data_IF_938603528753
#
_entry.id   IF_938603528753
#
_cell.length_a   1.000
_cell.length_b   1.000
_cell.length_c   1.000
_cell.angle_alpha   90.00
_cell.angle_beta   90.00
_cell.angle_gamma   90.00
#
_symmetry.space_group_name_H-M   'P 1'
#
loop_
_entity.id
_entity.type
_entity.pdbx_description
1 polymer ?
#
# COMPACT_ATOMS: atom_id res chain seq x y z
N UNK A 1 22.16 -3.12 10.93
CA UNK A 1 22.09 -3.57 9.32
C UNK A 1 21.79 -2.35 9.01
N UNK A 2 22.03 -1.82 7.90
CA UNK A 2 22.21 -0.78 6.89
C UNK A 2 21.01 -1.53 5.61
N UNK A 3 19.87 -0.95 6.21
CA UNK A 3 19.11 -1.61 4.72
C UNK A 3 19.25 -1.24 3.48
N UNK A 4 19.48 0.17 3.37
CA UNK A 4 19.84 0.76 2.53
C UNK A 4 18.61 1.92 2.60
N UNK A 5 18.33 3.05 1.54
CA UNK A 5 17.36 4.23 1.94
C UNK A 5 16.09 3.42 0.77
N UNK A 6 14.69 3.40 1.49
CA UNK A 6 13.39 3.16 1.08
C UNK A 6 12.69 4.31 0.89
N UNK A 7 11.70 3.95 -0.57
CA UNK A 7 11.05 5.40 -0.90
C UNK A 7 9.71 4.83 -1.22
N UNK A 8 8.98 5.13 -0.93
CA UNK A 8 7.10 5.39 -1.19
C UNK A 8 6.71 6.31 -2.16
N UNK A 9 6.33 5.28 -3.39
CA UNK A 9 6.00 6.41 -4.67
C UNK A 9 4.16 6.79 -4.84
N UNK A 10 3.91 7.79 -4.96
CA UNK A 10 2.78 7.81 -5.70
C UNK A 10 2.63 7.04 -6.92
N UNK A 11 1.03 7.14 -7.36
CA UNK A 11 0.92 6.84 -8.89
C UNK A 11 -0.15 7.50 -9.06
N UNK A 12 -1.43 8.26 -8.45
CA UNK A 12 -2.14 9.08 -9.31
C UNK A 12 -2.02 10.11 -8.02
N UNK A 13 -3.00 11.00 -8.58
CA UNK A 13 -3.62 12.49 -7.29
C UNK A 13 -4.91 11.77 -7.63
N UNK A 14 -5.00 11.39 -5.90
CA UNK A 14 -6.22 11.20 -5.73
C UNK A 14 -6.59 9.31 -5.99
N UNK A 15 -7.53 8.65 -5.72
CA UNK A 15 -7.53 7.17 -5.23
C UNK A 15 -9.49 7.29 -5.70
N UNK A 16 -9.58 6.16 -6.34
CA UNK A 16 -11.50 6.05 -6.67
C UNK A 16 -11.61 4.74 -6.32
N UNK A 17 -10.78 3.95 -5.47
CA UNK A 17 -11.14 2.35 -4.47
C UNK A 17 -11.38 2.66 -3.63
N UNK A 18 -11.34 3.87 -2.63
CA UNK A 18 -12.72 4.34 -1.68
C UNK A 18 -12.34 3.65 -0.14
N UNK A 19 -10.97 2.89 -0.17
CA UNK A 19 -11.23 2.28 1.50
C UNK A 19 -11.32 3.01 2.66
N UNK A 20 -12.23 2.73 3.41
CA UNK A 20 -12.79 3.72 4.34
C UNK A 20 -12.38 3.89 5.54
N UNK A 21 -10.90 3.49 5.46
CA UNK A 21 -9.64 3.28 6.81
C UNK A 21 -8.22 4.53 6.00
N UNK A 22 -8.55 4.74 4.65
CA UNK A 22 -7.38 5.14 4.32
C UNK A 22 -7.59 7.19 3.85
N UNK A 23 -7.10 7.91 4.11
CA UNK A 23 -6.92 9.17 3.88
C UNK A 23 -6.64 9.63 2.40
N UNK A 24 -6.18 8.61 1.39
CA UNK A 24 -6.29 8.72 0.54
C UNK A 24 -7.40 8.65 -0.22
N UNK A 25 -8.66 7.70 0.22
CA UNK A 25 -10.06 7.27 0.08
C UNK A 25 -10.52 8.78 0.05
N UNK A 26 -10.35 9.62 0.90
CA UNK A 26 -11.16 11.23 0.52
C UNK A 26 -11.22 11.73 -0.19
N UNK A 27 -10.28 11.33 -1.15
CA UNK A 27 -10.01 12.53 -2.48
C UNK A 27 -10.03 11.75 -3.81
N UNK A 28 -11.37 11.90 -4.39
CA UNK A 28 -11.55 11.46 -5.61
C UNK A 28 -10.07 11.56 -6.60
N UNK A 29 -10.08 10.66 -6.91
CA UNK A 29 -8.73 10.81 -8.50
C UNK A 29 -9.37 11.85 -8.93
N UNK A 30 -8.33 12.29 -9.39
CA UNK A 30 -8.32 13.70 -10.26
C UNK A 30 -7.63 12.99 -11.80
N UNK A 31 -6.27 12.36 -11.89
CA UNK A 31 -5.57 11.93 -12.89
C UNK A 31 -4.61 10.98 -12.29
N UNK A 32 -4.19 10.00 -13.38
CA UNK A 32 -2.83 9.24 -13.44
C UNK A 32 -1.66 10.10 -13.27
N UNK A 33 -0.50 9.56 -13.06
CA UNK A 33 0.72 9.82 -13.18
C UNK A 33 1.31 9.46 -14.02
N UNK A 34 1.79 10.04 -14.78
CA UNK A 34 2.93 9.69 -15.42
C UNK A 34 4.50 8.74 -15.46
N UNK A 35 4.64 8.03 -16.22
CA UNK A 35 5.94 7.11 -15.47
C UNK A 35 7.09 8.36 -15.27
N UNK A 36 7.30 9.05 -16.14
CA UNK A 36 7.99 9.87 -15.08
C UNK A 36 8.10 10.89 -14.24
N UNK A 37 7.19 11.03 -13.90
CA UNK A 37 6.65 12.11 -12.54
C UNK A 37 6.76 10.74 -11.26
N UNK A 38 6.52 9.30 -11.36
CA UNK A 38 6.65 8.35 -10.65
C UNK A 38 8.13 8.21 -10.70
N UNK A 39 9.03 8.03 -11.55
CA UNK A 39 10.78 8.11 -11.44
C UNK A 39 11.06 9.55 -10.89
N UNK A 40 10.24 10.49 -11.10
CA UNK A 40 10.47 11.62 -10.38
C UNK A 40 10.70 11.86 -8.84
N UNK A 41 9.97 11.15 -8.54
CA UNK A 41 9.58 11.24 -6.80
C UNK A 41 10.95 10.46 -6.09
N UNK A 42 11.74 9.32 -7.43
CA UNK A 42 12.63 8.45 -6.60
C UNK A 42 13.92 9.58 -6.90
N UNK A 43 14.23 10.49 -7.87
CA UNK A 43 15.19 10.94 -8.14
C UNK A 43 15.35 12.39 -7.36
N UNK A 44 14.37 12.84 -6.73
CA UNK A 44 13.97 14.26 -5.99
C UNK A 44 14.67 13.66 -4.30
N UNK A 45 14.22 12.37 -4.07
CA UNK A 45 14.85 12.13 -2.87
C UNK A 45 16.54 11.63 -3.09
N UNK A 46 16.74 11.01 -4.04
CA UNK A 46 18.19 11.02 -4.66
C UNK A 46 19.24 12.27 -4.31
N UNK A 47 18.62 13.18 -5.10
CA UNK A 47 19.47 14.89 -5.20
C UNK A 47 19.66 15.19 -3.65
N UNK A 48 18.56 14.61 -3.19
CA UNK A 48 19.24 15.32 -1.79
C UNK A 48 19.55 14.82 -0.52
N UNK A 49 19.89 13.13 -0.26
CA UNK A 49 20.77 12.66 -0.93
C UNK A 49 22.24 13.03 -1.23
N UNK A 50 22.38 13.60 -2.35
CA UNK A 50 23.18 13.72 -3.05
C UNK A 50 23.90 14.83 -2.45
N UNK A 51 22.70 16.10 -2.16
CA UNK A 51 23.22 17.85 -1.83
C UNK A 51 23.50 17.53 -0.40
N UNK A 52 23.34 16.49 0.41
CA UNK A 52 24.12 16.54 1.17
C UNK A 52 25.47 15.91 1.79
N UNK A 53 25.87 15.07 0.74
CA UNK A 53 27.40 14.37 0.48
C UNK A 53 27.23 12.99 1.41
N UNK A 54 26.07 12.47 1.88
CA UNK A 54 25.55 11.46 3.16
C UNK A 54 26.24 10.17 2.30
N UNK A 55 26.76 9.88 0.59
CA UNK A 55 26.91 8.86 0.08
C UNK A 55 25.80 7.86 -0.29
N UNK A 56 24.72 8.32 0.41
CA UNK A 56 23.56 7.12 0.71
C UNK A 56 22.58 7.22 -1.09
N UNK A 57 22.12 5.61 -1.58
CA UNK A 57 21.49 5.41 -2.16
C UNK A 57 20.47 4.60 -2.14
N UNK A 58 18.97 6.16 -3.27
CA UNK A 58 17.92 4.54 -3.22
C UNK A 58 18.07 3.45 -3.58
N UNK A 59 17.72 2.70 -2.60
CA UNK A 59 17.59 1.04 -3.11
C UNK A 59 16.80 0.23 -3.16
N UNK A 60 15.53 0.59 -2.29
CA UNK A 60 14.21 0.38 -2.32
C UNK A 60 13.10 0.74 -2.48
N UNK A 61 12.21 0.22 -3.49
CA UNK A 61 11.10 1.04 -3.83
C UNK A 61 9.83 0.48 -3.42
N UNK A 62 8.69 1.03 -2.82
CA UNK A 62 7.30 0.58 -2.23
C UNK A 62 6.42 1.43 -3.07
N UNK A 63 5.55 0.72 -4.29
CA UNK A 63 4.38 1.48 -4.50
C UNK A 63 3.66 1.76 -3.75
N UNK A 64 3.35 2.27 -2.90
CA UNK A 64 2.21 1.28 -1.54
C UNK A 64 1.72 3.55 -1.57
N UNK A 65 2.14 4.35 -2.19
CA UNK A 65 1.24 6.15 -2.23
C UNK A 65 0.19 6.15 -2.44
N UNK A 66 -0.12 7.00 -2.95
CA UNK A 66 -1.35 7.43 -3.12
C UNK A 66 -1.95 6.69 -4.69
N UNK A 67 -3.30 6.43 -4.60
CA UNK A 67 -3.53 5.64 -6.10
C UNK A 67 -3.71 4.44 -5.65
N UNK A 68 -4.22 3.69 -6.92
CA UNK A 68 -4.28 2.49 -6.73
C UNK A 68 -3.48 2.23 -8.26
N UNK A 69 -2.30 1.76 -7.71
CA UNK A 69 -0.86 0.95 -9.40
C UNK A 69 -1.66 0.58 -10.80
N UNK A 70 -2.98 -0.78 -10.10
CA UNK A 70 -3.49 -1.22 -11.20
C UNK A 70 -4.24 -0.74 -11.70
N UNK A 71 -4.60 0.56 -11.63
CA UNK A 71 -5.45 1.37 -12.09
C UNK A 71 -4.71 2.23 -12.93
N UNK A 72 -3.75 2.73 -12.55
CA UNK A 72 -2.64 3.05 -13.72
C UNK A 72 -1.81 2.27 -14.39
N UNK A 73 -2.08 1.32 -15.00
CA UNK A 73 -1.11 0.10 -15.43
C UNK A 73 -0.09 0.27 -16.23
N UNK A 74 -0.14 0.82 -17.20
CA UNK A 74 0.75 1.06 -18.67
C UNK A 74 1.99 2.23 -17.75
N UNK A 75 1.11 3.10 -17.00
CA UNK A 75 2.18 4.11 -16.56
C UNK A 75 3.46 3.14 -15.26
N UNK A 76 2.23 2.26 -14.56
CA UNK A 76 3.35 2.07 -13.37
C UNK A 76 4.09 0.92 -13.94
N UNK A 77 3.69 0.16 -15.22
CA UNK A 77 4.78 -1.06 -15.66
C UNK A 77 6.14 -0.30 -16.33
N UNK A 78 5.69 0.51 -17.14
CA UNK A 78 6.83 1.41 -17.66
C UNK A 78 7.95 1.63 -16.58
N UNK A 79 6.90 2.61 -15.26
CA UNK A 79 7.93 2.82 -14.03
C UNK A 79 8.71 1.53 -14.00
N UNK A 80 8.27 0.96 -13.39
CA UNK A 80 8.79 -0.60 -13.16
C UNK A 80 10.20 -1.08 -13.90
N UNK A 81 10.17 -1.14 -15.42
CA UNK A 81 10.95 -1.43 -16.51
C UNK A 81 11.96 -0.15 -16.21
N UNK A 82 11.64 1.04 -16.28
CA UNK A 82 12.98 1.79 -15.99
C UNK A 82 13.77 2.02 -15.41
N UNK A 83 13.00 1.90 -13.66
CA UNK A 83 13.56 1.58 -12.45
C UNK A 83 14.60 0.69 -12.89
N UNK A 84 14.24 -0.41 -13.01
CA UNK A 84 14.79 -1.87 -12.90
C UNK A 84 16.45 -1.63 -13.85
N UNK A 85 16.46 -1.02 -14.80
CA UNK A 85 16.72 -0.92 -16.40
C UNK A 85 18.15 -0.87 -15.40
N UNK A 86 19.22 -1.52 -16.13
CA UNK A 86 20.69 -1.48 -15.66
C UNK A 86 21.16 -0.27 -16.05
N UNK A 87 20.43 0.74 -17.57
CA UNK A 87 21.07 2.02 -17.87
C UNK A 87 20.51 3.13 -17.51
N UNK A 88 19.11 2.62 -15.68
CA UNK A 88 18.32 3.94 -15.65
C UNK A 88 19.58 3.48 -13.90
N UNK A 89 18.28 3.63 -13.34
CA UNK A 89 18.84 3.71 -11.84
C UNK A 89 19.35 2.42 -11.02
N UNK A 90 18.99 1.41 -11.84
CA UNK A 90 19.42 0.03 -11.75
C UNK A 90 19.30 -0.74 -10.24
N UNK A 91 17.76 -0.70 -10.00
CA UNK A 91 17.28 -0.82 -8.94
C UNK A 91 16.90 -2.24 -9.28
N UNK A 92 17.50 -3.10 -8.36
CA UNK A 92 17.63 -4.24 -8.84
C UNK A 92 15.71 -5.35 -8.19
N UNK A 93 15.07 -6.15 -9.17
CA UNK A 93 13.58 -6.33 -9.44
C UNK A 93 12.98 -6.69 -8.02
N UNK A 94 13.89 -7.60 -6.59
CA UNK A 94 14.01 -7.82 -6.41
C UNK A 94 13.38 -6.72 -4.62
N UNK A 95 13.97 -5.66 -5.12
CA UNK A 95 14.02 -4.45 -4.00
C UNK A 95 12.80 -3.73 -4.20
N UNK A 96 11.70 -4.03 -4.97
CA UNK A 96 11.02 -2.85 -6.11
C UNK A 96 9.65 -3.92 -5.78
N UNK A 97 8.57 -3.43 -5.00
CA UNK A 97 7.46 -3.85 -4.05
C UNK A 97 6.42 -3.13 -4.71
N UNK A 98 5.25 -3.57 -5.63
CA UNK A 98 4.21 -3.14 -6.19
C UNK A 98 2.98 -3.77 -5.09
N UNK A 99 1.85 -2.29 -4.67
CA UNK A 99 0.81 -3.44 -4.04
C UNK A 99 -0.21 -2.75 -4.70
N UNK A 100 -1.09 -3.58 -4.29
CA UNK A 100 -3.05 -3.31 -5.42
C UNK A 100 -4.11 -3.71 -4.16
N UNK A 101 -4.90 -2.95 -4.22
CA UNK A 101 -5.84 -3.47 -3.94
C UNK A 101 -6.52 -4.51 -4.31
N UNK A 102 -6.35 -5.52 -5.01
CA UNK A 102 -7.19 -6.82 -5.74
C UNK A 102 -7.59 -6.54 -6.28
N UNK A 103 -7.23 -5.61 -7.67
CA UNK A 103 -7.93 -5.63 -8.88
C UNK A 103 -7.28 -6.93 -9.77
N UNK A 104 -8.29 -7.64 -9.98
CA UNK A 104 -8.12 -9.16 -9.87
C UNK A 104 -8.01 -9.77 -11.44
N UNK A 105 -8.08 -9.08 -12.39
CA UNK A 105 -7.80 -9.20 -13.88
C UNK A 105 -6.18 -8.91 -14.01
N UNK A 106 -5.93 -7.29 -13.15
CA UNK A 106 -4.56 -6.81 -13.89
C UNK A 106 -3.75 -7.78 -13.14
N UNK A 107 -3.98 -8.61 -11.71
CA UNK A 107 -2.98 -9.21 -11.15
C UNK A 107 -2.66 -10.56 -12.14
N UNK A 108 -3.73 -11.27 -13.05
CA UNK A 108 -3.71 -11.85 -13.99
C UNK A 108 -2.73 -11.48 -15.25
N UNK A 109 -3.09 -10.32 -15.94
CA UNK A 109 -1.91 -9.35 -16.89
C UNK A 109 -0.76 -9.36 -16.53
N UNK A 110 -0.47 -8.80 -14.92
CA UNK A 110 0.89 -8.87 -14.24
C UNK A 110 1.56 -9.94 -14.13
N UNK A 111 0.79 -10.80 -14.16
CA UNK A 111 1.80 -12.61 -13.70
C UNK A 111 2.53 -12.82 -15.40
N UNK A 112 1.84 -12.23 -16.25
CA UNK A 112 2.64 -12.29 -17.63
C UNK A 112 3.31 -11.56 -18.19
N UNK A 113 3.94 -10.48 -17.44
CA UNK A 113 4.86 -9.01 -17.93
C UNK A 113 5.84 -9.36 -17.67
N UNK A 114 6.60 -10.63 -17.16
CA UNK A 114 8.21 -10.80 -17.26
C UNK A 114 8.90 -9.92 -16.21
N UNK A 115 8.07 -9.27 -15.57
CA UNK A 115 8.73 -8.32 -14.35
C UNK A 115 8.74 -9.04 -13.29
N UNK A 116 10.21 -9.05 -13.04
CA UNK A 116 10.38 -9.95 -11.71
C UNK A 116 10.49 -8.74 -10.21
N UNK A 117 9.95 -8.13 -9.98
CA UNK A 117 9.24 -7.74 -8.97
C UNK A 117 8.05 -7.89 -8.29
N UNK A 118 8.03 -7.25 -6.63
CA UNK A 118 7.26 -8.35 -5.50
C UNK A 118 5.72 -7.57 -5.90
N UNK A 119 4.97 -8.63 -5.75
CA UNK A 119 3.52 -8.29 -5.54
C UNK A 119 3.17 -8.31 -3.66
N UNK A 120 2.53 -7.24 -3.58
CA UNK A 120 1.93 -7.26 -2.66
C UNK A 120 0.10 -6.79 -2.77
N UNK A 121 -1.06 -7.49 -1.86
CA UNK A 121 -2.06 -7.29 -2.29
C UNK A 121 -2.68 -6.46 -1.19
N UNK A 122 -3.45 -5.72 -0.72
CA UNK A 122 -4.19 -5.14 -0.01
C UNK A 122 -5.13 -6.10 0.57
N UNK A 123 -4.95 -7.32 1.32
CA UNK A 123 -6.33 -7.99 1.62
C UNK A 123 -7.00 -7.28 2.94
N UNK A 124 -7.00 -6.96 4.26
CA UNK A 124 -7.93 -6.57 5.30
C UNK A 124 -8.91 -6.60 5.79
N UNK A 125 -9.10 -7.61 4.89
CA UNK A 125 -10.48 -8.54 5.71
C UNK A 125 -10.36 -10.28 5.60
N UNK A 126 -10.82 -11.30 6.05
CA UNK A 126 -10.37 -12.70 5.78
C UNK A 126 -11.85 -13.14 4.58
N UNK A 127 -13.24 -12.21 4.88
CA UNK A 127 -14.36 -13.01 4.31
C UNK A 127 -14.56 -11.72 3.24
N UNK A 128 -15.88 -11.85 2.26
CA UNK A 128 -16.30 -11.07 1.73
C UNK A 128 -17.17 -9.88 2.44
N UNK A 129 -17.91 -10.00 3.50
CA UNK A 129 -18.62 -9.06 4.31
C UNK A 129 -18.26 -7.67 5.16
N UNK A 130 -17.05 -8.35 5.54
CA UNK A 130 -15.91 -7.57 6.40
C UNK A 130 -15.25 -7.01 5.18
N UNK A 131 -15.06 -7.16 3.87
CA UNK A 131 -13.26 -6.96 3.17
C UNK A 131 -14.44 -5.67 2.20
N UNK A 132 -15.79 -5.97 2.32
CA UNK A 132 -16.70 -4.89 1.47
C UNK A 132 -17.33 -4.20 2.06
N UNK A 133 -16.91 -3.90 3.25
CA UNK A 133 -17.57 -3.07 4.41
C UNK A 133 -16.64 -1.65 4.81
N UNK A 134 -15.15 -2.41 4.45
CA UNK A 134 -13.69 -1.52 4.32
C UNK A 134 -12.98 -0.99 3.02
N UNK A 135 -13.61 -1.96 2.39
CA UNK A 135 -12.71 -2.11 0.65
C UNK A 135 -14.26 -2.08 -0.31
N UNK A 136 -14.45 -1.17 -0.90
CA UNK A 136 -15.51 -1.11 -1.88
C UNK A 136 -15.18 -2.33 -3.27
N UNK A 137 -13.59 -1.93 -3.64
CA UNK A 137 -13.61 -2.96 -4.69
C UNK A 137 -13.95 -4.41 -4.68
N UNK A 138 -13.84 -5.26 -3.33
CA UNK A 138 -14.67 -6.47 -3.07
C UNK A 138 -15.80 -6.76 -3.72
N UNK A 139 -16.73 -5.62 -3.80
CA UNK A 139 -18.01 -5.93 -4.63
C UNK A 139 -17.82 -6.75 -6.16
N UNK A 140 -17.18 -5.89 -6.61
CA UNK A 140 -16.04 -5.83 -8.15
C UNK A 140 -15.43 -6.96 -7.98
N UNK A 141 -14.07 -7.30 -7.34
CA UNK A 141 -13.52 -8.53 -6.91
C UNK A 141 -14.04 -9.06 -5.99
N UNK A 142 -14.71 -10.18 -5.56
CA UNK A 142 -14.86 -10.91 -4.64
C UNK A 142 -13.13 -11.81 -3.92
N UNK A 143 -13.36 -12.40 -2.96
CA UNK A 143 -12.48 -12.73 -2.43
C UNK A 143 -12.05 -14.39 -3.57
N UNK A 144 -12.81 -15.28 -3.75
CA UNK A 144 -12.90 -16.18 -4.67
C UNK A 144 -12.34 -15.38 -6.23
N UNK A 145 -12.54 -14.50 -6.72
CA UNK A 145 -11.83 -13.96 -7.98
C UNK A 145 -10.63 -13.53 -7.63
N UNK A 146 -10.54 -12.88 -6.14
CA UNK A 146 -9.34 -12.43 -5.47
C UNK A 146 -8.22 -13.16 -5.56
N UNK A 147 -8.23 -14.34 -5.29
CA UNK A 147 -7.61 -15.26 -5.04
C UNK A 147 -7.30 -16.62 -6.01
N UNK A 148 -8.29 -16.83 -6.71
CA UNK A 148 -8.46 -17.37 -8.30
C UNK A 148 -7.43 -16.48 -9.08
N UNK A 149 -6.95 -15.07 -8.85
CA UNK A 149 -6.12 -14.54 -9.90
C UNK A 149 -4.88 -14.29 -8.99
N UNK A 150 -4.61 -14.72 -7.78
CA UNK A 150 -3.43 -14.73 -6.87
C UNK A 150 -2.96 -16.11 -7.20
N UNK A 151 -3.57 -17.23 -7.39
CA UNK A 151 -3.31 -18.48 -7.78
C UNK A 151 -2.23 -18.51 -8.72
N UNK A 152 -3.25 -18.12 -10.20
CA UNK A 152 -2.75 -17.93 -11.26
C UNK A 152 -1.31 -17.48 -11.10
N UNK A 153 -1.61 -16.09 -10.59
CA UNK A 153 0.27 -15.33 -10.46
C UNK A 153 1.05 -16.49 -9.77
N UNK A 154 0.63 -16.83 -8.63
CA UNK A 154 1.64 -17.63 -8.35
C UNK A 154 2.27 -19.23 -8.91
N UNK A 155 0.99 -19.12 -9.89
CA UNK A 155 1.71 -20.58 -10.98
C UNK A 155 2.63 -20.20 -12.11
N UNK A 156 2.04 -18.65 -12.51
CA UNK A 156 2.79 -18.31 -14.10
C UNK A 156 4.49 -18.20 -13.13
N UNK A 157 4.23 -17.72 -11.98
CA UNK A 157 5.84 -16.80 -12.03
C UNK A 157 6.60 -17.29 -11.09
N UNK A 158 6.10 -18.07 -9.78
CA UNK A 158 6.50 -18.76 -9.27
C UNK A 158 7.26 -18.15 -7.98
N UNK A 159 6.34 -16.77 -7.88
CA UNK A 159 6.55 -16.30 -6.61
C UNK A 159 5.68 -15.63 -5.67
N UNK A 160 6.14 -15.39 -4.55
CA UNK A 160 5.27 -14.84 -2.97
C UNK A 160 4.80 -13.77 -3.59
N UNK A 161 3.63 -13.83 -2.64
CA UNK A 161 2.84 -12.53 -2.91
C UNK A 161 2.33 -12.49 -0.79
N UNK A 162 2.71 -10.75 -1.07
CA UNK A 162 2.77 -10.61 0.41
C UNK A 162 1.56 -9.95 0.54
N UNK A 163 0.69 -10.58 1.56
CA UNK A 163 -0.85 -10.12 2.30
C UNK A 163 -0.84 -8.54 2.77
N UNK A 164 -1.18 -7.13 2.91
CA UNK A 164 -1.20 -6.58 3.76
C UNK A 164 -2.24 -6.41 4.32
N UNK A 165 -2.28 -6.66 5.59
CA UNK A 165 -3.77 -6.53 6.33
C UNK A 165 -3.65 -5.63 7.80
N UNK A 166 -4.29 -4.30 7.44
CA UNK A 166 -4.71 -3.26 8.52
C UNK A 166 -5.33 -4.00 9.90
N UNK A 167 -4.55 -3.09 11.07
CA UNK A 167 -5.21 -4.23 12.16
C UNK A 167 -6.14 -3.03 12.63
N UNK A 168 -7.77 -2.93 12.77
CA UNK A 168 -8.25 -1.89 13.16
C UNK A 168 -9.34 -2.86 14.09
N UNK A 169 -9.24 -1.93 15.06
CA UNK A 169 -9.53 -2.45 16.34
C UNK A 169 -10.90 -2.43 16.80
N UNK A 170 -11.50 -3.62 17.19
CA UNK A 170 -12.90 -4.42 16.91
C UNK A 170 -13.45 -4.57 16.24
N UNK A 171 -12.81 -4.11 14.81
CA UNK A 171 -13.09 -4.65 13.31
C UNK A 171 -12.85 -5.58 12.84
N UNK A 172 -11.68 -5.81 12.33
CA UNK A 172 -10.88 -7.10 11.98
C UNK A 172 -9.96 -7.39 12.58
N UNK A 173 -9.73 -7.39 13.66
CA UNK A 173 -8.37 -7.94 14.84
C UNK A 173 -9.10 -9.30 15.92
N UNK A 174 -10.38 -9.76 15.55
CA UNK A 174 -10.69 -10.66 16.69
C UNK A 174 -9.66 -12.23 15.80
N UNK A 175 -9.82 -12.81 16.60
CA UNK A 175 -9.39 -14.02 16.63
C UNK A 175 -9.66 -14.92 15.74
N UNK A 176 -10.95 -14.77 15.24
CA UNK A 176 -11.89 -15.78 14.79
C UNK A 176 -11.44 -15.35 13.02
N UNK A 177 -11.47 -14.16 12.92
CA UNK A 177 -10.53 -12.96 11.49
C UNK A 177 -9.44 -13.90 11.74
N UNK A 178 -8.48 -14.45 12.52
CA UNK A 178 -7.42 -14.74 12.12
C UNK A 178 -7.54 -16.04 11.87
N UNK A 179 -8.40 -17.29 12.32
CA UNK A 179 -8.40 -18.16 11.86
C UNK A 179 -9.22 -18.20 10.62
N UNK A 180 -10.23 -17.52 10.07
CA UNK A 180 -10.59 -17.56 8.46
C UNK A 180 -9.41 -16.61 7.70
N UNK A 181 -8.64 -15.90 8.28
CA UNK A 181 -7.48 -15.93 7.50
C UNK A 181 -6.23 -16.67 7.00
N UNK A 182 -6.00 -17.97 8.26
CA UNK A 182 -5.51 -18.97 8.09
C UNK A 182 -6.24 -19.78 6.88
N UNK A 183 -7.47 -19.97 7.29
CA UNK A 183 -8.13 -21.17 6.35
C UNK A 183 -8.34 -20.39 5.06
N UNK A 184 -8.43 -19.17 4.49
CA UNK A 184 -8.19 -18.58 3.53
C UNK A 184 -7.05 -18.91 2.49
N UNK A 185 -5.79 -18.50 3.37
CA UNK A 185 -4.70 -18.91 2.46
C UNK A 185 -3.99 -20.10 2.65
N UNK A 186 -5.01 -21.03 3.43
CA UNK A 186 -4.37 -22.21 3.42
C UNK A 186 -3.59 -23.12 2.00
N UNK A 187 -4.32 -23.03 0.81
CA UNK A 187 -3.57 -23.55 -0.55
C UNK A 187 -2.39 -23.07 -1.17
N UNK A 188 -2.41 -21.82 -0.78
CA UNK A 188 -1.09 -20.57 -1.27
C UNK A 188 -0.23 -20.36 -0.10
N UNK A 189 -0.17 -21.14 1.30
CA UNK A 189 0.73 -21.02 2.29
C UNK A 189 2.19 -20.93 2.03
N UNK A 190 2.76 -21.85 1.41
CA UNK A 190 4.09 -21.49 0.70
C UNK A 190 4.59 -20.43 -0.02
N UNK A 191 3.61 -20.16 -0.65
CA UNK A 191 4.42 -18.71 -0.95
C UNK A 191 3.45 -17.52 -0.89
N UNK A 192 2.77 -17.29 0.26
CA UNK A 192 2.17 -16.57 0.95
C UNK A 192 2.75 -16.00 1.81
N UNK A 193 2.79 -14.24 2.23
CA UNK A 193 3.43 -14.05 3.36
C UNK A 193 2.70 -12.98 3.87
N UNK A 194 1.59 -12.97 5.41
CA UNK A 194 1.04 -11.60 5.83
C UNK A 194 2.00 -10.38 6.44
N UNK A 195 1.99 -9.60 6.21
CA UNK A 195 2.03 -8.10 6.86
C UNK A 195 1.01 -7.84 7.88
N UNK A 196 0.81 -7.80 8.98
CA UNK A 196 0.21 -7.42 10.01
C UNK A 196 0.21 -5.52 10.63
N UNK A 197 -0.41 -4.98 9.76
CA UNK A 197 -0.05 -3.35 9.87
C UNK A 197 -0.90 -2.47 10.79
N UNK A 198 -0.24 -2.41 12.20
CA UNK A 198 -0.96 -2.03 13.19
C UNK A 198 -1.88 -0.24 12.72
N UNK A 199 -2.92 0.52 12.80
CA UNK A 199 -3.57 1.19 12.09
C UNK A 199 -2.75 2.51 12.62
N UNK A 200 -2.59 3.29 11.62
CA UNK A 200 -2.24 4.49 12.15
C UNK A 200 -3.52 5.74 11.69
N UNK A 201 -4.22 6.24 13.32
CA UNK A 201 -5.03 6.77 12.71
C UNK A 201 -5.32 8.28 11.97
N UNK A 202 -6.29 8.59 11.42
CA UNK A 202 -6.49 9.05 10.31
C UNK A 202 -7.94 10.14 10.80
N UNK A 203 -7.60 11.13 10.80
CA UNK A 203 -8.43 12.06 11.59
C UNK A 203 -9.79 12.38 11.24
N UNK A 204 -9.76 12.54 9.84
CA UNK A 204 -11.05 12.03 9.30
C UNK A 204 -11.55 10.74 9.15
N UNK A 205 -11.41 9.71 9.89
CA UNK A 205 -11.76 8.24 10.20
C UNK A 205 -11.91 8.29 11.37
N UNK A 206 -12.80 8.78 12.21
CA UNK A 206 -12.55 8.66 13.78
C UNK A 206 -13.21 7.55 14.49
N UNK A 207 -13.99 7.13 13.48
CA UNK A 207 -14.72 5.52 13.69
C UNK A 207 -13.33 4.73 14.14
N UNK A 208 -12.47 4.45 13.24
CA UNK A 208 -11.34 3.52 13.56
C UNK A 208 -10.75 3.87 14.60
N UNK A 209 -10.05 3.09 15.08
CA UNK A 209 -8.92 2.97 16.12
C UNK A 209 -7.94 1.86 16.15
N UNK A 210 -6.97 1.81 16.62
CA UNK A 210 -5.68 1.26 16.42
C UNK A 210 -5.86 -0.31 17.77
N UNK A 211 -5.85 -0.90 17.48
CA UNK A 211 -6.08 -2.64 17.95
C UNK A 211 -4.56 -2.28 19.11
N UNK A 212 -5.22 -2.95 19.85
CA UNK A 212 -4.03 -3.33 21.14
C UNK A 212 -2.68 -3.82 21.37
N UNK A 213 -1.79 -3.81 21.80
CA UNK A 213 -0.70 -4.55 21.43
C UNK A 213 -1.06 -6.26 22.10
N UNK A 214 -2.27 -6.44 22.68
CA UNK A 214 -2.67 -7.73 23.18
C UNK A 214 -3.33 -8.56 22.44
N UNK A 215 -4.03 -7.62 21.80
CA UNK A 215 -4.79 -8.13 20.44
C UNK A 215 -4.32 -8.42 19.19
N UNK A 216 -3.33 -7.50 19.12
CA UNK A 216 -2.43 -8.14 17.76
C UNK A 216 -1.21 -9.41 18.29
N UNK A 217 -1.12 -9.66 19.30
CA UNK A 217 -0.45 -10.35 19.76
C UNK A 217 -1.19 -11.84 19.74
N UNK A 218 -2.44 -11.68 20.17
CA UNK A 218 -3.52 -12.86 20.01
C UNK A 218 -4.00 -13.72 18.87
N UNK A 219 -4.23 -12.04 17.66
CA UNK A 219 -4.31 -12.39 16.45
C UNK A 219 -2.65 -13.03 15.56
N UNK A 220 -1.64 -12.46 15.68
CA UNK A 220 -0.49 -13.46 15.23
C UNK A 220 -0.07 -14.88 16.36
N UNK A 221 -0.75 -15.03 16.92
CA UNK A 221 -0.43 -16.30 17.66
C UNK A 221 -0.97 -17.31 16.90
N UNK A 222 -2.90 -17.07 16.96
CA UNK A 222 -3.36 -17.90 15.72
C UNK A 222 -2.76 -17.86 14.40
N UNK A 223 -2.41 -16.88 14.01
CA UNK A 223 -2.04 -17.52 12.84
C UNK A 223 -0.54 -18.39 12.74
N UNK A 224 0.35 -17.86 13.90
CA UNK A 224 1.18 -18.84 13.85
C UNK A 224 1.16 -20.45 13.89
N UNK A 225 0.12 -20.33 14.89
CA UNK A 225 -0.29 -22.02 15.17
C UNK A 225 -0.67 -22.75 14.53
N UNK A 226 -1.65 -22.16 12.85
CA UNK A 226 -2.03 -22.25 11.73
C UNK A 226 -0.88 -22.09 11.00
N UNK A 227 0.48 -22.16 11.21
CA UNK A 227 1.77 -22.37 10.48
C UNK A 227 1.46 -21.32 9.25
N UNK A 228 1.09 -20.12 9.31
CA UNK A 228 1.19 -18.96 8.66
C UNK A 228 2.14 -17.79 8.99
N UNK A 229 2.90 -18.10 7.43
CA UNK A 229 4.00 -17.01 7.72
C UNK A 229 3.63 -15.11 7.62
N UNK A 230 3.78 -14.77 9.24
CA UNK A 230 3.35 -13.65 9.06
C UNK A 230 4.20 -12.36 10.44
N UNK A 231 4.56 -11.50 9.99
CA UNK A 231 5.23 -10.42 10.19
C UNK A 231 4.35 -9.39 11.19
N UNK A 232 4.67 -9.03 12.13
CA UNK A 232 3.60 -7.14 12.77
C UNK A 232 5.02 -6.42 12.32
N UNK A 233 4.60 -5.44 11.03
CA UNK A 233 5.08 -4.24 10.64
C UNK A 233 5.79 -3.68 11.72
N UNK A 234 6.77 -2.97 11.92
CA UNK A 234 7.71 -2.23 12.89
C UNK A 234 7.32 -0.19 12.13
N UNK A 235 6.62 0.52 12.93
CA UNK A 235 6.05 1.67 12.44
C UNK A 235 7.56 2.48 12.06
N UNK A 236 7.22 3.35 10.82
CA UNK A 236 8.36 4.53 10.59
C UNK A 236 7.69 5.58 10.47
N UNK A 237 7.47 6.92 10.61
CA UNK A 237 7.44 7.73 10.50
C UNK A 237 6.19 8.24 10.73
N UNK A 238 5.24 7.94 12.16
CA UNK A 238 3.75 8.43 12.92
C UNK A 238 4.21 9.67 13.77
N UNK A 239 5.53 10.22 13.74
CA UNK A 239 6.15 11.32 14.31
C UNK A 239 6.10 12.69 13.44
N UNK A 240 6.23 11.89 12.06
CA UNK A 240 6.27 13.17 11.03
C UNK A 240 4.44 13.04 10.32
N UNK A 241 3.20 12.12 10.39
CA UNK A 241 2.51 11.88 9.82
C UNK A 241 2.62 11.23 8.78
N UNK A 242 4.05 11.03 8.60
CA UNK A 242 4.58 10.21 6.88
C UNK A 242 4.06 8.55 7.35
N UNK A 243 3.18 8.04 8.21
CA UNK A 243 3.00 6.86 7.77
C UNK A 243 2.15 6.56 7.06
N UNK A 244 1.90 5.40 6.60
CA UNK A 244 0.72 4.76 5.45
C UNK A 244 -0.66 5.26 5.66
N UNK A 245 -1.38 5.96 4.63
CA UNK A 245 -2.38 6.80 4.68
C UNK A 245 -2.40 7.94 5.72
N UNK A 246 -1.64 8.51 6.10
CA UNK A 246 -1.65 9.67 6.39
C UNK A 246 -0.43 10.99 5.59
N UNK A 247 -0.44 10.77 4.84
CA UNK A 247 1.13 11.98 3.82
C UNK A 247 -0.35 12.84 3.29
N UNK A 248 -1.37 12.41 3.12
CA UNK A 248 -2.23 14.01 2.07
C UNK A 248 -3.06 14.37 3.21
N UNK A 249 -3.56 14.13 4.41
CA UNK A 249 -4.92 14.74 5.66
C UNK A 249 -3.81 16.01 5.26
N UNK A 250 -2.95 16.17 5.95
CA UNK A 250 -1.75 17.15 6.45
C UNK A 250 -2.08 18.57 5.13
N UNK A 251 -1.45 18.06 4.24
CA UNK A 251 -1.04 18.72 3.08
C UNK A 251 -2.29 19.58 2.88
N UNK A 252 -3.87 18.44 2.80
CA UNK A 252 -5.01 19.36 2.80
C UNK A 252 -5.27 20.54 3.31
N UNK A 253 -5.37 19.52 4.74
CA UNK A 253 -5.72 20.95 5.57
C UNK A 253 -4.79 22.44 5.42
N UNK A 254 -3.32 22.21 5.79
CA UNK A 254 -2.85 23.16 5.23
C UNK A 254 -2.87 24.27 3.81
N UNK A 255 -3.21 23.73 3.01
CA UNK A 255 -3.79 23.98 1.63
C UNK A 255 -5.02 25.02 1.62
N UNK A 256 -6.09 24.62 2.38
CA UNK A 256 -7.36 24.49 2.82
C UNK A 256 -7.33 26.30 3.82
N UNK A 257 -5.95 25.71 4.66
CA UNK A 257 -6.40 26.87 5.50
C UNK A 257 -5.61 28.56 4.85
N UNK A 258 -4.86 28.02 4.11
CA UNK A 258 -3.88 28.86 2.94
C UNK A 258 -5.19 29.79 2.36
N UNK A 259 -5.70 28.69 1.24
CA UNK A 259 -6.95 29.30 0.63
C UNK A 259 -7.55 30.01 0.96
N UNK A 260 -8.06 29.61 2.50
CA UNK A 260 -9.09 30.58 3.68
C UNK A 260 -8.55 31.65 3.96
N UNK A 261 -7.58 31.56 4.30
CA UNK A 261 -6.59 33.56 4.93
C UNK A 261 -6.69 34.03 3.13
N UNK A 262 -6.06 33.27 2.18
CA UNK A 262 -6.00 34.09 1.10
C UNK A 262 -7.25 34.82 0.61
N UNK A 263 -8.60 33.91 0.98
CA UNK A 263 -9.82 34.39 0.76
C UNK A 263 -9.91 35.54 1.60
N UNK A 264 -9.86 35.40 3.07
CA UNK A 264 -10.27 36.12 4.00
C UNK A 264 -9.46 37.47 3.80
N UNK A 265 -8.20 37.44 3.31
CA UNK A 265 -7.21 38.76 2.97
C UNK A 265 -7.42 39.41 2.06
N UNK A 266 -8.40 39.72 1.15
CA UNK A 266 -8.68 39.78 -0.37
C UNK A 266 -10.04 41.07 0.37
N UNK A 267 -10.67 40.94 1.39
CA UNK A 267 -12.22 41.30 2.17
C UNK A 267 -11.81 42.72 2.44
N UNK A 268 -10.78 42.94 2.91
CA UNK A 268 -10.30 44.25 3.87
C UNK A 268 -9.42 45.07 2.73
N UNK A 269 -9.99 45.25 1.67
CA UNK A 269 -8.84 46.49 0.63
C UNK A 269 -9.82 46.38 -0.20
N UNK A 270 -11.02 47.06 0.25
CA UNK A 270 -11.63 48.13 -0.64
C UNK A 270 -12.58 48.85 0.12
#
# INVERSE_FOLDING_TARGET
QHYGLSVCVTTQVGCNIGCTFCASGLIKKQRDLTAGEIVAQIMLVQKYFDDRGDGERVSHVVVMGIGEPFDNYDNVLRFLRTINNDNGLAIGARHITVSTSGLAPKIKEFANEGVQVNLAVSLHAPNNDLRSSIMRINRSFPLEKLFEAIEYYIQTTNRRVTFEYIMLNEVNDHPENAQELADLTKKIRKLSYINLIPYNPVSEHDHYSRSTKERVAAFYDVLKKNGVNCVVRQEHGTDIDAACGQLRSNTMKRDRQKAVAEASGKSEGK
#
